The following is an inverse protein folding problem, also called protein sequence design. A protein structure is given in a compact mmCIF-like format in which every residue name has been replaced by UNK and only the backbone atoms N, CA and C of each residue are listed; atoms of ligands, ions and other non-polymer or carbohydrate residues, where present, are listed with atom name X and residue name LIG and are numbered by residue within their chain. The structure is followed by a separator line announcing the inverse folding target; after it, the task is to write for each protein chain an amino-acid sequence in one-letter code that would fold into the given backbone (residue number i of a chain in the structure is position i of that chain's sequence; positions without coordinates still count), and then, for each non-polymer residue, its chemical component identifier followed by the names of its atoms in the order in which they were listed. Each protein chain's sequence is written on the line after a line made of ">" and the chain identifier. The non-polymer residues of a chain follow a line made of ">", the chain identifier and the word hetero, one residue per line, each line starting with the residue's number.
data_IF_928274636206
#
_entry.id   IF_928274636206
#
_cell.length_a   1.000
_cell.length_b   1.000
_cell.length_c   1.000
_cell.angle_alpha   90.00
_cell.angle_beta   90.00
_cell.angle_gamma   90.00
#
_symmetry.space_group_name_H-M   'P 1'
#
loop_
_entity.id
_entity.type
_entity.pdbx_description
1 polymer ?
#
# COMPACT_ATOMS: atom_id res chain seq x y z
N UNK A 1 -4.55 -28.46 -10.82
CA UNK A 1 -5.67 -29.15 -12.18
C UNK A 1 -6.23 -28.34 -12.78
N UNK A 2 -5.68 -27.50 -13.48
CA UNK A 2 -6.38 -26.39 -14.33
C UNK A 2 -6.73 -26.59 -16.01
N UNK A 3 -5.25 -26.96 -16.53
CA UNK A 3 -5.21 -27.03 -17.98
C UNK A 3 -5.97 -28.81 -17.97
N UNK A 4 -6.17 -29.94 -17.45
CA UNK A 4 -6.73 -30.87 -18.19
C UNK A 4 -8.48 -30.86 -19.07
N UNK A 5 -8.18 -30.99 -19.54
CA UNK A 5 -9.54 -31.21 -21.39
C UNK A 5 -9.49 -29.60 -21.67
N UNK A 6 -8.35 -29.05 -20.98
CA UNK A 6 -8.26 -27.16 -22.14
C UNK A 6 -7.02 -27.29 -23.12
N UNK A 7 -7.62 -27.01 -24.17
CA UNK A 7 -7.11 -26.64 -25.49
C UNK A 7 -5.72 -25.80 -25.26
N UNK A 8 -4.43 -25.62 -26.07
CA UNK A 8 -3.22 -24.86 -25.74
C UNK A 8 -4.20 -23.45 -25.88
N UNK A 9 -3.50 -22.26 -24.85
CA UNK A 9 -4.05 -21.23 -24.73
C UNK A 9 -4.03 -20.51 -22.84
N UNK A 10 -4.24 -19.34 -23.07
CA UNK A 10 -4.28 -18.82 -22.35
C UNK A 10 -5.46 -18.42 -21.12
N UNK A 11 -5.63 -18.60 -20.19
CA UNK A 11 -6.93 -18.48 -19.52
C UNK A 11 -6.83 -17.83 -17.97
N UNK A 12 -7.80 -17.21 -18.41
CA UNK A 12 -7.70 -16.16 -16.52
C UNK A 12 -8.20 -17.23 -15.36
N UNK A 13 -7.47 -16.79 -14.45
CA UNK A 13 -7.31 -16.84 -12.71
C UNK A 13 -8.32 -16.52 -12.24
N UNK A 14 -9.36 -17.04 -11.50
CA UNK A 14 -10.17 -16.36 -10.55
C UNK A 14 -9.05 -15.19 -10.09
N UNK A 15 -10.04 -14.55 -9.20
CA UNK A 15 -9.79 -12.63 -8.25
C UNK A 15 -8.15 -12.82 -8.62
N UNK A 16 -7.38 -13.41 -9.71
CA UNK A 16 -6.49 -12.43 -10.45
C UNK A 16 -5.90 -11.77 -11.53
N UNK A 17 -6.17 -10.42 -11.84
CA UNK A 17 -6.28 -9.90 -12.86
C UNK A 17 -4.62 -9.83 -13.51
N UNK A 18 -3.75 -10.00 -13.08
CA UNK A 18 -2.58 -9.51 -13.29
C UNK A 18 -1.86 -11.30 -13.52
N UNK A 19 -2.45 -12.09 -13.36
CA UNK A 19 -1.61 -13.33 -13.69
C UNK A 19 -3.03 -14.37 -14.26
N UNK A 20 -2.28 -15.13 -15.36
CA UNK A 20 -2.71 -15.98 -16.35
C UNK A 20 -2.68 -17.23 -16.06
N UNK A 21 -2.98 -18.30 -16.95
CA UNK A 21 -2.53 -19.87 -17.07
C UNK A 21 -2.45 -19.25 -18.35
N UNK A 22 -0.98 -20.33 -18.68
CA UNK A 22 -0.72 -20.84 -20.10
C UNK A 22 -0.81 -21.83 -19.80
N UNK A 23 -1.88 -22.86 -20.56
CA UNK A 23 -1.73 -24.41 -20.76
C UNK A 23 -1.49 -24.62 -22.11
N UNK A 24 0.11 -25.81 -21.90
CA UNK A 24 0.70 -25.76 -22.86
C UNK A 24 0.54 -27.63 -23.08
N UNK A 25 0.84 -28.29 -24.17
CA UNK A 25 0.30 -29.96 -24.01
C UNK A 25 -0.36 -30.54 -22.44
N UNK A 26 -1.46 -30.04 -21.79
CA UNK A 26 -1.83 -30.14 -20.78
C UNK A 26 -1.35 -29.53 -19.28
N UNK A 27 0.36 -29.25 -19.44
CA UNK A 27 0.68 -28.89 -18.30
C UNK A 27 0.47 -26.86 -18.34
N UNK A 28 -0.17 -26.42 -16.89
CA UNK A 28 -0.54 -25.15 -16.23
C UNK A 28 0.44 -24.63 -16.19
N UNK A 29 1.33 -23.64 -16.90
CA UNK A 29 1.76 -22.05 -15.69
C UNK A 29 1.23 -20.73 -15.94
N UNK A 30 1.60 -20.53 -14.51
CA UNK A 30 1.09 -19.42 -14.39
C UNK A 30 2.22 -18.02 -15.11
N UNK A 31 1.90 -17.49 -15.58
CA UNK A 31 2.39 -16.02 -15.99
C UNK A 31 1.46 -14.80 -15.83
N UNK A 32 2.72 -13.86 -14.78
CA UNK A 32 2.45 -12.28 -14.83
C UNK A 32 2.26 -11.37 -16.12
N UNK A 33 1.06 -10.48 -16.16
CA UNK A 33 1.37 -9.30 -17.47
C UNK A 33 2.71 -8.56 -16.67
N UNK A 34 2.95 -8.26 -17.67
CA UNK A 34 3.40 -6.91 -18.30
C UNK A 34 2.96 -5.86 -16.64
N UNK A 35 3.70 -4.80 -16.52
CA UNK A 35 3.56 -3.74 -15.41
C UNK A 35 2.47 -3.03 -16.38
N UNK A 36 1.63 -2.46 -15.47
CA UNK A 36 0.46 -1.32 -16.25
C UNK A 36 -0.90 -2.34 -16.66
N UNK A 37 -0.85 -4.10 -17.04
CA UNK A 37 -1.87 -4.36 -17.79
C UNK A 37 -2.23 -5.63 -16.83
N UNK A 38 -3.69 -5.70 -17.02
CA UNK A 38 -4.51 -6.65 -16.74
C UNK A 38 -5.06 -7.94 -17.84
N UNK A 39 -4.71 -9.19 -17.57
CA UNK A 39 -5.40 -10.25 -18.41
C UNK A 39 -6.78 -9.98 -18.84
N UNK A 40 -7.08 -9.72 -20.23
CA UNK A 40 -8.40 -9.82 -20.50
C UNK A 40 -8.57 -11.00 -21.02
N UNK A 41 -9.63 -11.85 -20.18
CA UNK A 41 -10.45 -13.07 -20.83
C UNK A 41 -10.82 -13.07 -22.46
N UNK A 42 -11.83 -12.04 -22.60
CA UNK A 42 -12.43 -11.75 -24.19
C UNK A 42 -11.13 -11.84 -24.97
N UNK A 43 -10.19 -11.15 -24.88
CA UNK A 43 -8.76 -10.74 -25.67
C UNK A 43 -7.19 -12.10 -25.42
N UNK A 44 -7.82 -13.03 -24.70
CA UNK A 44 -7.13 -13.94 -23.83
C UNK A 44 -5.18 -13.44 -23.89
N UNK A 45 -5.25 -11.94 -23.83
CA UNK A 45 -4.25 -11.39 -23.18
C UNK A 45 -3.84 -10.17 -22.75
N UNK A 46 -2.86 -9.81 -22.44
CA UNK A 46 -2.71 -8.69 -21.51
C UNK A 46 -3.26 -7.49 -22.10
N UNK A 47 -3.66 -6.33 -21.28
CA UNK A 47 -4.35 -5.02 -21.70
C UNK A 47 -4.21 -4.21 -21.35
N UNK A 48 -4.01 -2.60 -21.20
CA UNK A 48 -3.57 -1.74 -20.31
C UNK A 48 -4.63 -1.33 -19.51
N UNK A 49 -4.63 -1.20 -17.78
CA UNK A 49 -5.55 -1.58 -17.05
C UNK A 49 -6.98 -0.76 -17.03
N UNK A 50 -6.71 0.29 -17.85
CA UNK A 50 -7.80 1.24 -18.02
C UNK A 50 -8.45 0.84 -18.95
N UNK A 51 -8.38 -0.01 -19.73
CA UNK A 51 -9.45 -1.08 -20.76
C UNK A 51 -9.72 -1.78 -20.09
N UNK A 52 -9.49 -2.72 -19.19
CA UNK A 52 -9.99 -3.91 -18.40
C UNK A 52 -10.11 -4.34 -16.97
N UNK A 53 -10.40 -2.52 -15.77
CA UNK A 53 -10.39 -2.59 -14.61
C UNK A 53 -10.46 -4.26 -14.13
N UNK A 54 -9.54 -4.38 -13.15
CA UNK A 54 -9.82 -5.26 -12.12
C UNK A 54 -11.51 -5.24 -10.98
N UNK A 55 -11.92 -6.22 -11.75
CA UNK A 55 -13.33 -6.46 -11.13
C UNK A 55 -13.06 -7.18 -9.60
N UNK A 56 -12.35 -7.23 -8.97
CA UNK A 56 -12.03 -8.17 -7.29
C UNK A 56 -13.81 -7.32 -6.88
N UNK A 57 -14.05 -8.14 -6.54
CA UNK A 57 -15.89 -8.23 -5.60
C UNK A 57 -14.64 -8.26 -4.18
N UNK A 58 -14.83 -7.52 -3.45
CA UNK A 58 -14.25 -7.77 -1.88
C UNK A 58 -15.27 -8.91 -1.22
N UNK A 59 -14.20 -9.90 -1.41
CA UNK A 59 -15.59 -10.80 -0.29
C UNK A 59 -15.83 -10.35 1.11
N UNK A 60 -15.61 -9.22 1.32
CA UNK A 60 -16.00 -8.75 2.66
C UNK A 60 -16.67 -7.72 2.89
N UNK A 61 -17.70 -7.54 3.09
CA UNK A 61 -19.33 -6.21 3.48
C UNK A 61 -18.00 -4.99 4.28
N UNK A 62 -17.96 -3.87 3.62
CA UNK A 62 -17.06 -3.13 4.50
C UNK A 62 -17.93 -2.76 5.26
N UNK A 63 -17.50 -3.07 6.44
CA UNK A 63 -17.94 -3.04 8.48
C UNK A 63 -17.47 -1.55 8.21
N UNK A 64 -18.16 -0.61 8.21
CA UNK A 64 -17.71 0.72 9.44
C UNK A 64 -17.68 0.44 10.44
N UNK A 65 -15.77 0.12 10.64
CA UNK A 65 -14.97 -0.35 11.61
C UNK A 65 -15.20 0.84 12.52
N UNK A 66 -16.25 1.10 13.25
CA UNK A 66 -16.01 2.07 14.44
C UNK A 66 -15.87 1.57 15.70
N UNK A 67 -13.93 1.74 15.45
CA UNK A 67 -12.96 1.88 16.05
C UNK A 67 -12.72 3.17 16.60
N UNK A 68 -12.75 3.71 17.79
CA UNK A 68 -12.39 4.87 18.55
C UNK A 68 -10.72 5.21 17.70
N UNK A 69 -10.76 5.83 16.85
CA UNK A 69 -10.07 6.66 15.63
C UNK A 69 -9.82 6.25 14.55
N UNK A 70 -10.93 5.65 13.90
CA UNK A 70 -10.77 4.91 12.42
C UNK A 70 -12.51 5.48 12.22
N UNK A 71 -12.89 6.73 12.50
CA UNK A 71 -14.13 7.04 11.71
C UNK A 71 -13.73 7.89 10.38
N UNK A 72 -14.25 7.50 9.80
CA UNK A 72 -14.40 7.88 8.01
C UNK A 72 -15.24 8.34 7.32
N UNK A 73 -16.55 8.75 8.20
CA UNK A 73 -17.72 8.70 7.78
C UNK A 73 -17.91 10.17 7.10
N UNK A 74 -17.24 11.40 7.48
CA UNK A 74 -17.36 12.22 7.25
C UNK A 74 -16.26 12.74 6.05
N UNK A 75 -15.14 11.69 5.63
CA UNK A 75 -14.15 11.69 4.84
C UNK A 75 -14.49 12.43 3.21
N UNK A 76 -15.35 11.91 3.12
CA UNK A 76 -15.73 12.13 1.52
C UNK A 76 -16.81 13.85 1.32
N UNK A 77 -17.51 14.07 2.52
CA UNK A 77 -18.32 15.09 2.42
C UNK A 77 -17.74 16.59 1.34
N UNK A 78 -16.48 16.12 1.72
CA UNK A 78 -16.29 17.60 0.51
C UNK A 78 -15.15 17.43 -0.39
N UNK A 79 -15.29 16.04 -1.03
CA UNK A 79 -14.09 15.34 -1.52
C UNK A 79 -14.75 14.74 -2.87
N UNK A 80 -14.72 14.88 -3.92
CA UNK A 80 -14.92 14.54 -5.37
C UNK A 80 -14.69 12.78 -5.11
N UNK A 81 -15.53 11.97 -6.12
CA UNK A 81 -15.53 10.54 -6.14
C UNK A 81 -14.05 9.95 -6.39
N UNK A 82 -13.63 9.39 -6.12
CA UNK A 82 -12.22 8.82 -6.08
C UNK A 82 -11.82 8.04 -5.20
N UNK A 83 -10.15 7.67 -5.40
CA UNK A 83 -9.32 6.57 -4.35
C UNK A 83 -8.74 7.89 -3.76
N UNK A 84 -8.54 7.70 -2.32
CA UNK A 84 -7.61 8.34 -1.70
C UNK A 84 -6.97 7.82 -0.37
N UNK A 85 -5.87 8.10 0.08
CA UNK A 85 -4.79 7.81 1.23
C UNK A 85 -5.87 7.26 2.56
N UNK A 86 -5.60 6.47 2.96
CA UNK A 86 -6.50 6.27 4.35
C UNK A 86 -5.25 7.19 5.27
N UNK A 87 -5.88 7.84 6.24
CA UNK A 87 -5.09 8.66 7.30
C UNK A 87 -4.96 7.32 8.36
N UNK A 88 -4.92 6.24 8.31
CA UNK A 88 -4.66 5.73 9.32
C UNK A 88 -3.99 4.78 9.21
N UNK A 89 -3.80 3.39 8.14
CA UNK A 89 -2.78 3.28 7.84
C UNK A 89 -2.89 2.76 6.19
N UNK A 90 -1.46 2.33 5.55
CA UNK A 90 -0.81 2.71 4.29
C UNK A 90 -1.29 0.86 3.56
N UNK A 91 -1.92 0.30 4.30
CA UNK A 91 -2.39 -0.74 3.70
C UNK A 91 -4.05 -0.91 3.18
N UNK A 92 -4.45 0.28 3.69
CA UNK A 92 -5.64 0.49 3.67
C UNK A 92 -6.20 2.12 2.56
N UNK A 93 -7.00 2.18 2.31
CA UNK A 93 -7.12 3.55 0.90
C UNK A 93 -9.00 3.61 1.11
N UNK A 94 -9.14 4.77 0.75
CA UNK A 94 -10.25 5.35 1.07
C UNK A 94 -11.10 5.45 -0.45
N UNK A 95 -12.27 4.70 -0.84
CA UNK A 95 -12.80 5.24 -2.28
C UNK A 95 -14.39 6.01 -1.99
N UNK A 96 -14.20 7.46 -2.32
CA UNK A 96 -15.27 8.12 -2.20
C UNK A 96 -16.73 8.00 -3.39
N UNK A 97 -17.54 8.07 -3.08
CA UNK A 97 -18.90 7.71 -4.32
C UNK A 97 -20.02 8.18 -3.50
N UNK A 98 -20.48 9.44 -4.50
CA UNK A 98 -21.96 10.15 -4.14
C UNK A 98 -21.43 10.61 -2.48
N UNK A 99 -20.18 11.13 -2.38
CA UNK A 99 -19.75 11.97 -0.65
C UNK A 99 -19.87 10.80 0.45
N UNK A 100 -20.08 9.45 -0.34
CA UNK A 100 -19.82 7.91 1.55
C UNK A 100 -18.70 7.52 0.53
N UNK A 101 -17.92 7.45 2.40
CA UNK A 101 -16.62 7.08 2.26
C UNK A 101 -17.08 5.11 2.42
N UNK A 102 -15.91 4.50 1.78
CA UNK A 102 -15.77 3.14 1.88
C UNK A 102 -14.13 2.46 2.06
N UNK A 103 -13.51 2.28 3.00
CA UNK A 103 -12.20 1.72 3.51
C UNK A 103 -12.37 0.22 2.38
N UNK A 104 -10.55 0.33 1.69
CA UNK A 104 -10.40 -0.19 0.93
C UNK A 104 -8.95 -0.89 1.54
N UNK A 105 -8.85 -2.35 1.26
CA UNK A 105 -7.54 -2.86 1.52
C UNK A 105 -6.70 -3.16 0.16
N UNK A 106 -5.11 -2.72 0.07
CA UNK A 106 -3.95 -3.53 -0.82
C UNK A 106 -3.97 -5.08 -0.45
N UNK A 107 -3.52 -5.23 -1.78
CA UNK A 107 -3.33 -6.86 -1.54
C UNK A 107 -2.27 -7.22 -0.53
N UNK A 108 -1.90 -8.17 0.31
CA UNK A 108 -0.61 -8.93 0.61
C UNK A 108 0.65 -8.38 0.51
N UNK A 109 1.13 -7.49 1.27
CA UNK A 109 2.39 -6.77 1.48
C UNK A 109 2.38 -5.58 0.14
N UNK A 110 1.64 -5.31 0.03
CA UNK A 110 0.87 -3.96 -0.78
C UNK A 110 0.69 -2.52 0.05
N UNK A 111 1.33 -1.17 -0.51
CA UNK A 111 0.89 -0.47 0.05
C UNK A 111 0.06 0.47 -0.83
N UNK A 112 -1.09 1.51 -0.47
CA UNK A 112 -1.42 2.32 -1.43
C UNK A 112 -0.72 3.81 -1.64
N UNK A 113 -0.29 3.88 -2.91
CA UNK A 113 0.13 5.48 -3.44
C UNK A 113 -0.82 6.39 -3.86
N UNK A 114 -1.32 7.46 -3.11
CA UNK A 114 -2.47 8.00 -3.39
C UNK A 114 -1.93 9.00 -4.81
N UNK A 115 -0.75 8.76 -5.33
CA UNK A 115 -0.22 10.04 -6.42
C UNK A 115 -0.99 9.30 -7.62
N UNK A 116 -0.28 7.76 -7.70
CA UNK A 116 -0.47 7.10 -8.42
C UNK A 116 -2.07 5.82 -8.20
N UNK A 117 -2.96 6.24 -7.11
CA UNK A 117 -4.22 6.02 -6.59
C UNK A 117 -3.87 4.50 -6.99
N UNK A 118 -2.90 3.37 -6.63
CA UNK A 118 -2.43 2.22 -6.91
C UNK A 118 -2.07 1.48 -5.53
N UNK A 119 -1.88 0.29 -5.45
CA UNK A 119 -1.10 -0.11 -4.33
C UNK A 119 0.05 -1.00 -5.11
N UNK A 120 1.26 -0.57 -4.66
CA UNK A 120 2.67 -0.72 -4.70
C UNK A 120 3.88 -1.80 -3.70
N UNK A 121 4.72 -1.98 -3.74
CA UNK A 121 5.44 -2.57 -2.78
C UNK A 121 6.34 -1.85 -1.69
N UNK A 122 6.14 -1.79 -0.47
CA UNK A 122 6.80 -0.92 0.34
C UNK A 122 7.93 0.17 0.13
N UNK A 123 9.02 -0.42 -0.50
CA UNK A 123 9.78 -0.11 -1.16
C UNK A 123 10.02 1.24 -2.01
N UNK A 124 8.64 1.37 -3.17
CA UNK A 124 7.61 2.16 -3.90
C UNK A 124 7.09 3.00 -3.36
N UNK A 125 6.41 3.08 -2.54
CA UNK A 125 5.37 3.91 -1.68
C UNK A 125 6.23 4.68 -0.96
N UNK A 126 5.90 6.16 -0.99
CA UNK A 126 6.16 6.90 -0.14
C UNK A 126 4.72 6.74 1.35
N UNK A 127 4.44 5.73 1.95
CA UNK A 127 3.76 5.77 3.10
C UNK A 127 3.96 5.61 3.87
N UNK A 128 3.79 6.46 5.41
CA UNK A 128 4.24 6.01 6.55
C UNK A 128 3.06 5.70 7.25
N UNK A 129 3.03 4.29 7.60
CA UNK A 129 1.93 3.72 8.56
C UNK A 129 1.63 4.64 9.92
N UNK A 130 0.31 5.45 9.93
CA UNK A 130 -0.04 6.71 11.04
C UNK A 130 -0.26 5.39 12.12
N UNK A 131 0.45 4.37 12.00
CA UNK A 131 0.37 3.35 13.17
C UNK A 131 2.14 4.07 13.89
N UNK A 132 2.82 5.01 13.52
CA UNK A 132 3.74 5.63 13.59
C UNK A 132 3.34 7.40 13.86
N UNK A 133 2.07 7.50 14.66
CA UNK A 133 1.92 9.03 14.51
C UNK A 133 3.30 9.83 15.46
N UNK A 134 3.65 10.15 14.56
CA UNK A 134 4.98 11.10 14.91
C UNK A 134 4.82 11.90 15.96
N UNK A 135 3.24 12.16 16.83
CA UNK A 135 3.26 12.57 18.13
C UNK A 135 3.30 11.38 19.18
N UNK A 136 3.28 9.93 18.60
CA UNK A 136 2.98 9.44 19.64
C UNK A 136 4.77 8.24 19.67
N UNK A 137 5.41 8.49 19.14
CA UNK A 137 6.50 7.59 18.87
C UNK A 137 7.09 7.10 20.26
N UNK A 138 6.72 8.26 21.18
CA UNK A 138 7.76 8.62 22.47
C UNK A 138 6.39 8.12 23.72
N UNK A 139 5.54 7.91 23.13
CA UNK A 139 4.19 7.78 24.42
C UNK A 139 4.67 6.31 25.26
N UNK A 140 5.58 5.09 24.94
CA UNK A 140 6.09 4.68 26.13
C UNK A 140 7.42 3.88 25.77
N UNK A 141 8.30 5.18 25.26
CA UNK A 141 9.68 5.25 25.02
C UNK A 141 10.52 5.57 26.45
N UNK A 142 11.80 5.73 26.97
CA UNK A 142 12.49 6.85 28.10
C UNK A 142 12.83 8.20 26.81
N UNK A 143 12.80 9.10 27.59
CA UNK A 143 13.53 10.07 27.53
C UNK A 143 15.08 10.07 26.57
N UNK A 144 15.00 10.47 25.11
CA UNK A 144 16.41 10.11 24.65
C UNK A 144 16.06 10.23 23.01
N UNK A 145 17.09 9.81 22.19
CA UNK A 145 17.14 10.25 20.79
C UNK A 145 17.55 8.35 20.09
N UNK A 146 16.44 8.76 19.33
CA UNK A 146 16.12 7.30 18.68
C UNK A 146 15.98 8.09 17.04
N UNK A 147 16.28 7.14 16.05
CA UNK A 147 16.52 7.08 14.56
C UNK A 147 15.21 7.33 14.19
N UNK A 148 15.03 7.81 13.14
CA UNK A 148 13.72 7.76 12.82
C UNK A 148 13.23 6.96 11.57
N UNK A 149 12.53 5.86 12.01
CA UNK A 149 12.55 4.51 11.54
C UNK A 149 12.97 4.30 9.59
N UNK A 150 12.03 5.38 9.23
CA UNK A 150 12.72 5.23 7.18
C UNK A 150 13.16 6.67 6.75
N UNK A 151 13.62 7.64 7.92
CA UNK A 151 14.55 8.84 7.23
C UNK A 151 15.96 8.82 8.35
N UNK A 152 16.98 7.95 7.51
CA UNK A 152 17.95 8.23 8.19
C UNK A 152 19.04 9.43 8.95
N UNK A 153 18.16 10.50 8.33
CA UNK A 153 19.17 11.80 8.15
C UNK A 153 18.25 12.78 9.11
N UNK A 154 17.42 11.73 9.70
CA UNK A 154 16.50 12.19 10.89
C UNK A 154 16.15 11.15 12.19
N UNK A 155 15.98 12.19 13.23
CA UNK A 155 15.76 11.46 14.67
C UNK A 155 14.75 11.86 15.41
N UNK A 156 14.17 11.06 16.24
CA UNK A 156 13.06 11.56 17.32
C UNK A 156 14.07 11.92 18.81
N UNK A 157 13.90 12.71 19.12
CA UNK A 157 13.75 13.56 20.61
C UNK A 157 12.55 13.05 21.61
N UNK A 158 12.75 12.35 22.84
CA UNK A 158 11.41 11.78 23.42
C UNK A 158 12.01 12.17 24.44
N UNK A 159 11.04 13.19 25.35
CA UNK A 159 10.78 14.31 26.38
C UNK A 159 9.59 13.77 27.22
N UNK A 160 8.94 13.31 28.00
CA UNK A 160 7.97 13.21 28.85
C UNK A 160 7.10 12.57 27.87
N UNK A 161 7.44 11.68 26.65
CA UNK A 161 6.35 11.07 26.38
C UNK A 161 6.69 12.00 25.02
N UNK A 162 6.77 13.37 25.13
CA UNK A 162 6.28 14.11 23.13
C UNK A 162 7.63 13.64 22.79
N UNK A 163 6.97 13.36 21.40
CA UNK A 163 8.01 13.44 20.03
C UNK A 163 8.38 14.49 19.57
N UNK A 164 9.54 15.11 19.19
CA UNK A 164 10.15 15.98 18.71
C UNK A 164 10.64 15.64 17.00
N UNK A 165 10.89 15.78 15.83
CA UNK A 165 11.49 15.45 15.26
C UNK A 165 12.05 16.38 14.85
N UNK A 166 13.53 15.59 14.84
CA UNK A 166 15.37 16.45 14.18
C UNK A 166 15.56 15.99 12.90
N UNK A 167 15.99 16.84 12.32
CA UNK A 167 17.38 16.37 10.83
C UNK A 167 18.63 16.81 11.53
N UNK A 168 19.36 15.82 11.15
CA UNK A 168 21.07 15.70 11.17
C UNK A 168 21.84 17.07 10.39
N UNK A 169 22.78 17.46 10.69
CA UNK A 169 23.13 18.70 10.11
C UNK A 169 23.83 18.19 8.68
N UNK A 170 24.30 18.89 7.79
CA UNK A 170 25.34 18.45 6.68
C UNK A 170 25.25 17.12 6.22
N UNK A 171 24.02 16.88 6.22
CA UNK A 171 23.81 15.29 5.47
C UNK A 171 24.05 14.41 6.23
N UNK A 172 24.15 14.57 7.66
CA UNK A 172 24.66 13.29 8.95
C UNK A 172 23.64 11.99 8.66
N UNK A 173 23.52 11.16 8.82
CA UNK A 173 23.25 10.01 9.21
C UNK A 173 23.03 9.89 11.02
N UNK A 174 21.79 9.28 11.26
CA UNK A 174 21.63 9.17 12.84
C UNK A 174 21.78 8.02 12.72
N UNK A 175 22.90 7.37 13.69
CA UNK A 175 23.66 6.20 14.05
C UNK A 175 23.90 6.19 15.16
N UNK A 176 23.88 5.05 16.20
CA UNK A 176 24.14 4.81 17.91
C UNK A 176 23.96 6.03 18.34
N UNK A 177 22.83 6.76 18.40
CA UNK A 177 22.31 7.62 19.14
C UNK A 177 23.32 9.29 18.96
N UNK A 178 23.96 9.10 17.73
CA UNK A 178 24.12 10.00 17.37
C UNK A 178 24.37 10.80 15.74
N UNK A 179 24.20 12.06 15.80
CA UNK A 179 24.18 12.19 14.10
C UNK A 179 26.09 11.91 13.73
N UNK A 180 26.26 11.15 12.23
CA UNK A 180 27.69 10.98 12.20
C UNK A 180 27.39 10.73 10.48
N UNK A 181 28.72 10.86 10.27
CA UNK A 181 29.13 10.80 8.83
C UNK A 181 29.11 9.53 8.30
N UNK A 182 28.17 8.93 7.49
CA UNK A 182 27.77 7.43 7.22
C UNK A 182 28.39 7.66 5.55
N UNK A 183 29.14 6.47 5.38
CA UNK A 183 28.48 6.34 3.65
C UNK A 183 28.18 5.02 3.52
N UNK A 184 26.93 4.83 4.49
CA UNK A 184 25.50 4.33 3.98
C UNK A 184 24.59 5.14 3.47
N UNK A 185 24.39 4.51 2.30
CA UNK A 185 22.88 5.04 1.17
C UNK A 185 21.65 4.48 1.87
N UNK A 186 21.07 5.72 2.49
CA UNK A 186 19.41 5.46 2.23
C UNK A 186 18.54 5.21 1.00
#
# INVERSE_FOLDING_TARGET
>A
MECQNKPDGNYPIPNQCKQYIQCLNGVAQINTCPPHQNYDPALHTCIPEVSYPCQITPTTPATNIKTPGHDISNFCKFRSDGLYDSPNACKEYIYCASGKANLMFCGQGLYFDPKLKYCFFKDQVQCIDSTVNPHNFCANKPDGFYAHPNECHKYYICSRGVTTKMTCLNGQIFENNHCQVSNKIC
#
